data_IF_609060595286
#
_entry.id   IF_609060595286
#
_cell.length_a   1.000
_cell.length_b   1.000
_cell.length_c   1.000
_cell.angle_alpha   90.00
_cell.angle_beta   90.00
_cell.angle_gamma   90.00
#
_symmetry.space_group_name_H-M   'P 1'
#
loop_
_entity.id
_entity.type
_entity.pdbx_description
1 polymer ?
#
# COMPACT_ATOMS: atom_id res chain seq x y z
N UNK A 1 -4.20 6.69 31.71
CA UNK A 1 -3.22 5.33 30.36
C UNK A 1 -2.42 5.96 29.78
N UNK A 2 -1.53 5.62 30.34
CA UNK A 2 -0.03 6.51 29.62
C UNK A 2 -0.21 6.50 27.85
N UNK A 3 0.11 7.70 27.43
CA UNK A 3 0.15 7.63 25.77
C UNK A 3 0.78 6.63 24.92
N UNK A 4 2.29 6.81 25.33
CA UNK A 4 2.71 5.86 25.25
C UNK A 4 2.59 4.33 25.21
N UNK A 5 2.01 3.66 26.12
CA UNK A 5 1.57 2.31 25.92
C UNK A 5 0.55 2.46 25.32
N UNK A 6 -0.44 3.51 24.81
CA UNK A 6 -1.43 3.19 23.83
C UNK A 6 -0.71 3.28 22.27
N UNK A 7 0.09 4.00 22.03
CA UNK A 7 0.87 4.01 20.88
C UNK A 7 1.80 2.92 20.82
N UNK A 8 2.15 2.16 21.33
CA UNK A 8 2.96 0.64 21.81
C UNK A 8 2.14 -0.36 21.00
N UNK A 9 0.33 -0.47 21.72
CA UNK A 9 -0.47 -1.83 21.38
C UNK A 9 -0.66 -0.84 19.94
N UNK A 10 -0.92 0.15 19.56
CA UNK A 10 -1.49 0.79 18.62
C UNK A 10 -0.28 0.07 17.19
N UNK A 11 0.59 0.12 17.25
CA UNK A 11 2.15 -0.24 16.44
C UNK A 11 2.13 -1.56 16.27
N UNK A 12 1.68 -2.43 17.75
CA UNK A 12 1.84 -3.36 17.58
C UNK A 12 0.52 -4.35 16.82
N UNK A 13 -0.52 -3.60 17.34
CA UNK A 13 -1.68 -4.16 16.33
C UNK A 13 -1.54 -4.09 14.83
N UNK A 14 -0.80 -2.62 14.22
CA UNK A 14 -1.01 -2.39 12.72
C UNK A 14 0.00 -3.63 12.43
N UNK A 15 0.73 -3.86 13.15
CA UNK A 15 2.15 -5.08 12.80
C UNK A 15 1.92 -6.58 12.53
N UNK A 16 1.00 -6.75 13.13
CA UNK A 16 -0.02 -8.34 13.29
C UNK A 16 -1.29 -8.21 12.08
N UNK A 17 -1.89 -6.92 11.96
CA UNK A 17 -2.59 -7.06 10.73
C UNK A 17 -2.03 -6.92 9.37
N UNK A 18 -0.84 -6.03 9.68
CA UNK A 18 -0.20 -6.11 8.01
C UNK A 18 0.37 -7.62 7.68
N UNK A 19 1.36 -8.32 8.86
CA UNK A 19 1.75 -9.55 8.71
C UNK A 19 0.89 -10.79 8.42
N UNK A 20 -0.11 -10.30 8.91
CA UNK A 20 -1.33 -11.75 8.65
C UNK A 20 -2.07 -11.45 7.10
N UNK A 21 -2.18 -9.89 6.69
CA UNK A 21 -2.40 -9.84 5.57
C UNK A 21 -1.34 -10.26 4.30
N UNK A 22 -0.51 -10.11 4.84
CA UNK A 22 0.87 -10.67 3.63
C UNK A 22 0.92 -12.27 3.99
N UNK A 23 0.64 -12.74 4.91
CA UNK A 23 0.47 -14.30 5.11
C UNK A 23 -0.74 -14.63 4.05
N UNK A 24 -1.68 -13.92 4.35
CA UNK A 24 -2.66 -14.43 3.52
C UNK A 24 -2.55 -14.26 1.69
N UNK A 25 -2.47 -13.26 1.63
CA UNK A 25 -1.58 -12.86 0.30
C UNK A 25 -0.80 -13.84 -0.09
N UNK A 26 0.51 -14.22 0.32
CA UNK A 26 1.44 -15.25 0.02
C UNK A 26 0.13 -16.56 -0.11
N UNK A 27 -0.13 -16.91 1.11
CA UNK A 27 -1.04 -18.09 1.00
C UNK A 27 -1.82 -18.11 -0.72
N UNK A 28 -2.72 -17.36 -0.89
CA UNK A 28 -3.88 -17.17 -1.64
C UNK A 28 -2.29 -16.88 -3.19
N UNK A 29 -1.69 -16.81 -3.30
CA UNK A 29 -0.63 -16.28 -4.52
C UNK A 29 -0.07 -18.51 -4.80
N UNK A 30 0.51 -19.23 -3.55
CA UNK A 30 0.45 -20.40 -3.74
C UNK A 30 -0.57 -21.08 -4.25
N UNK A 31 -1.84 -20.88 -3.47
CA UNK A 31 -2.96 -21.92 -4.31
C UNK A 31 -3.52 -21.42 -6.04
N UNK A 32 -3.71 -20.25 -5.91
CA UNK A 32 -4.16 -19.42 -7.12
C UNK A 32 -2.65 -19.07 -8.35
N UNK A 33 -1.53 -18.94 -7.91
CA UNK A 33 -0.48 -18.61 -8.64
C UNK A 33 -0.75 -17.28 -9.35
N UNK A 34 -1.74 -16.58 -8.60
CA UNK A 34 -1.98 -15.31 -9.28
C UNK A 34 -1.06 -14.30 -8.82
N UNK A 35 -0.06 -13.41 -10.22
CA UNK A 35 0.69 -12.50 -9.66
C UNK A 35 0.55 -11.52 -8.77
N UNK A 36 -0.88 -10.87 -8.89
CA UNK A 36 -1.42 -9.93 -8.23
C UNK A 36 -1.12 -10.36 -6.48
N UNK A 37 -1.63 -11.56 -6.36
CA UNK A 37 -1.02 -11.80 -4.76
C UNK A 37 0.17 -11.92 -4.36
N UNK A 38 1.18 -12.26 -5.40
CA UNK A 38 2.61 -11.99 -5.15
C UNK A 38 2.84 -11.06 -4.42
N UNK A 39 2.70 -9.68 -5.62
CA UNK A 39 3.02 -8.19 -5.50
C UNK A 39 2.38 -7.78 -4.34
N UNK A 40 0.98 -8.62 -3.94
CA UNK A 40 0.53 -8.05 -2.62
C UNK A 40 1.04 -7.99 -1.45
N UNK A 41 1.71 -9.86 -1.71
CA UNK A 41 2.53 -10.16 -0.64
C UNK A 41 3.79 -9.13 -0.10
N UNK A 42 4.38 -9.03 -1.02
CA UNK A 42 5.82 -8.41 -1.11
C UNK A 42 5.15 -6.80 -1.12
N UNK A 43 4.50 -6.21 -1.42
CA UNK A 43 4.09 -4.74 -0.59
C UNK A 43 3.72 -5.00 0.61
N UNK A 44 2.94 -5.58 1.05
CA UNK A 44 2.70 -5.87 2.38
C UNK A 44 4.05 -6.15 3.73
N UNK A 45 4.59 -7.48 2.95
CA UNK A 45 5.86 -7.62 3.69
C UNK A 45 6.53 -6.28 4.10
N UNK A 46 7.05 -5.66 3.21
CA UNK A 46 8.31 -4.61 2.77
C UNK A 46 7.33 -3.25 4.26
N UNK A 47 6.16 -3.03 3.63
CA UNK A 47 5.57 -2.26 4.74
C UNK A 47 5.24 -2.52 6.10
N UNK A 48 5.12 -3.79 6.23
CA UNK A 48 5.78 -4.65 7.52
C UNK A 48 6.89 -4.13 8.21
N UNK A 49 7.87 -4.23 7.60
CA UNK A 49 9.18 -3.58 7.92
C UNK A 49 9.61 -2.32 8.34
N UNK A 50 9.14 -1.31 7.04
CA UNK A 50 8.97 -0.13 7.40
C UNK A 50 8.41 0.25 8.80
N UNK A 51 7.29 -0.41 9.69
CA UNK A 51 6.39 -0.05 10.75
C UNK A 51 7.26 -0.73 11.54
N UNK A 52 7.94 -1.96 11.49
CA UNK A 52 8.96 -2.29 12.09
C UNK A 52 10.17 -1.30 12.66
N UNK A 53 10.67 -0.59 11.80
CA UNK A 53 12.09 0.11 12.00
C UNK A 53 11.14 1.19 12.55
N UNK A 54 10.20 1.64 12.92
CA UNK A 54 9.90 2.60 13.62
C UNK A 54 9.11 2.59 14.87
N UNK A 55 8.97 1.00 14.72
CA UNK A 55 8.33 0.13 15.92
C UNK A 55 10.04 0.14 16.97
N UNK A 56 10.99 -0.34 15.86
CA UNK A 56 12.58 -0.62 16.90
C UNK A 56 13.04 0.47 17.91
N UNK A 57 12.77 2.12 16.32
CA UNK A 57 12.97 3.00 16.64
C UNK A 57 12.80 3.93 17.85
N UNK A 58 11.44 3.84 18.19
CA UNK A 58 10.31 3.97 19.19
C UNK A 58 10.34 3.93 20.94
N UNK A 59 10.57 2.36 20.86
CA UNK A 59 10.49 1.46 21.52
C UNK A 59 11.40 0.58 22.03
N UNK A 60 12.21 -0.01 21.44
CA UNK A 60 13.26 -0.29 22.18
C UNK A 60 14.47 0.35 21.96
N UNK A 61 15.04 1.15 21.15
CA UNK A 61 16.35 1.90 20.88
C UNK A 61 16.23 3.20 21.77
N UNK A 62 15.13 3.18 22.33
CA UNK A 62 14.81 4.73 22.86
C UNK A 62 15.27 6.05 21.75
N UNK A 63 15.53 6.08 20.66
CA UNK A 63 16.17 7.02 19.95
C UNK A 63 16.21 8.57 20.06
N UNK A 64 14.77 8.64 19.84
CA UNK A 64 14.10 9.97 20.33
C UNK A 64 14.47 11.11 21.41
N UNK A 65 14.95 10.48 22.38
CA UNK A 65 15.67 11.02 23.77
C UNK A 65 17.51 11.27 23.61
N UNK A 66 17.98 10.67 22.65
CA UNK A 66 19.46 11.08 22.56
C UNK A 66 19.41 12.00 21.59
N UNK A 67 19.95 13.55 22.06
CA UNK A 67 20.32 14.41 21.36
C UNK A 67 21.18 14.46 19.96
N UNK A 68 21.93 13.34 20.00
CA UNK A 68 23.26 12.72 18.98
C UNK A 68 22.63 12.56 17.89
N UNK A 69 21.77 11.69 17.63
CA UNK A 69 21.09 11.41 16.57
C UNK A 69 20.35 12.19 15.79
N UNK A 70 20.11 12.44 14.46
CA UNK A 70 19.79 13.54 14.04
C UNK A 70 18.15 14.00 13.82
N UNK A 71 17.84 14.66 14.91
CA UNK A 71 16.66 14.69 14.61
C UNK A 71 15.27 14.78 13.99
N UNK A 72 15.81 14.49 12.63
CA UNK A 72 15.33 14.67 10.83
C UNK A 72 14.69 13.27 10.84
N UNK A 73 15.30 12.31 11.00
CA UNK A 73 14.97 11.37 10.58
C UNK A 73 15.11 10.26 11.78
N UNK A 74 13.95 9.34 12.25
CA UNK A 74 13.88 7.98 13.04
C UNK A 74 14.27 7.14 12.10
N UNK A 75 15.47 6.28 12.21
CA UNK A 75 16.47 5.35 11.87
C UNK A 75 17.35 5.64 10.45
N UNK A 76 17.18 5.25 9.37
CA UNK A 76 17.68 5.15 8.66
C UNK A 76 16.97 6.16 7.16
N UNK A 77 17.37 6.89 6.74
CA UNK A 77 16.38 7.28 5.59
C UNK A 77 16.82 6.91 4.27
N UNK A 78 17.73 5.82 3.98
CA UNK A 78 18.52 4.72 3.04
C UNK A 78 17.15 3.83 3.17
N UNK A 79 17.46 2.82 4.55
CA UNK A 79 16.26 2.02 4.80
C UNK A 79 14.69 2.06 4.44
N UNK A 80 14.59 3.77 4.83
CA UNK A 80 13.34 4.15 4.80
C UNK A 80 12.69 4.08 2.93
N UNK A 81 13.90 4.85 2.34
CA UNK A 81 13.70 4.44 0.89
C UNK A 81 13.22 2.97 0.29
N UNK A 82 14.12 2.04 0.87
CA UNK A 82 14.24 0.50 0.60
C UNK A 82 13.24 0.29 0.50
N UNK A 83 12.71 0.36 1.95
CA UNK A 83 11.37 -0.62 2.85
C UNK A 83 10.17 -0.04 2.35
N UNK A 84 9.94 1.42 2.44
CA UNK A 84 8.61 2.02 1.98
C UNK A 84 8.26 2.19 0.53
N UNK A 85 9.90 2.54 -0.11
CA UNK A 85 9.92 2.18 -1.86
C UNK A 85 9.65 0.75 -2.45
N UNK A 86 9.82 0.03 -1.43
CA UNK A 86 10.01 -1.68 -1.81
C UNK A 86 8.05 -2.08 -1.75
N UNK A 87 7.56 -1.42 -0.94
CA UNK A 87 5.94 -1.47 -0.73
C UNK A 87 5.14 -1.17 -1.47
N UNK A 88 5.50 0.90 -1.81
CA UNK A 88 5.26 1.38 -2.91
C UNK A 88 5.17 1.13 -4.21
N UNK A 89 6.37 0.56 -4.59
CA UNK A 89 6.57 -0.39 -6.08
C UNK A 89 5.27 -1.15 -6.05
N UNK A 90 5.76 -2.02 -5.17
CA UNK A 90 4.64 -3.38 -5.00
C UNK A 90 3.30 -3.61 -4.90
N UNK A 91 2.71 -1.83 -4.95
CA UNK A 91 1.28 -1.74 -4.94
C UNK A 91 1.29 -0.70 -5.93
N UNK A 92 1.99 -0.32 -6.59
CA UNK A 92 2.03 -0.45 -8.46
C UNK A 92 1.89 -1.23 -9.13
N UNK A 93 2.81 -2.35 -8.95
CA UNK A 93 2.77 -3.89 -9.51
C UNK A 93 1.25 -4.39 -9.58
N UNK A 94 0.89 -4.43 -8.24
CA UNK A 94 -0.34 -4.95 -8.10
C UNK A 94 -1.49 -3.90 -9.01
N UNK A 95 -1.66 -2.97 -9.17
CA UNK A 95 -2.35 -2.07 -9.73
C UNK A 95 -2.27 -2.18 -11.24
N UNK A 96 -1.24 -2.34 -11.56
CA UNK A 96 -0.56 -3.10 -12.79
C UNK A 96 -1.24 -4.46 -13.38
N UNK A 97 -1.04 -5.22 -12.47
CA UNK A 97 -1.56 -6.28 -12.70
C UNK A 97 -3.40 -6.19 -12.94
N UNK A 98 -3.86 -5.59 -12.12
CA UNK A 98 -5.32 -5.10 -11.71
C UNK A 98 -6.15 -4.51 -13.11
N UNK A 99 -4.98 -3.54 -13.86
CA UNK A 99 -5.39 -2.99 -15.08
C UNK A 99 -5.06 -3.50 -16.08
N UNK A 100 -4.30 -5.30 -16.28
CA UNK A 100 -3.71 -5.65 -17.48
C UNK A 100 -2.95 -5.02 -17.86
N UNK A 101 -2.28 -4.10 -17.41
CA UNK A 101 -1.06 -3.32 -18.08
C UNK A 101 0.33 -3.99 -18.60
N UNK A 102 0.75 -4.48 -19.34
CA UNK A 102 1.91 -5.05 -20.15
C UNK A 102 2.92 -4.31 -20.44
N UNK A 103 2.93 -3.06 -20.69
CA UNK A 103 4.05 -2.21 -21.01
C UNK A 103 5.00 -2.01 -19.98
N UNK A 104 6.46 -2.78 -19.86
CA UNK A 104 7.34 -2.44 -19.16
C UNK A 104 7.36 -0.96 -18.83
N UNK A 105 7.81 0.18 -19.40
CA UNK A 105 7.93 1.01 -19.51
C UNK A 105 6.88 1.35 -18.11
N UNK A 106 5.47 1.24 -18.19
CA UNK A 106 4.62 1.98 -17.34
C UNK A 106 4.61 1.36 -16.17
N UNK A 107 5.63 -0.43 -15.70
CA UNK A 107 4.96 -1.15 -14.91
C UNK A 107 6.84 -0.27 -13.69
N UNK A 108 7.92 0.25 -14.75
CA UNK A 108 9.00 0.36 -14.05
C UNK A 108 9.38 1.61 -14.02
N UNK A 109 8.96 2.43 -14.84
CA UNK A 109 9.34 3.98 -14.38
C UNK A 109 8.92 4.21 -13.57
N UNK A 110 7.55 4.69 -13.51
CA UNK A 110 7.42 5.19 -11.72
C UNK A 110 8.02 5.13 -10.35
N UNK A 111 8.26 3.82 -10.70
CA UNK A 111 9.20 3.13 -9.09
C UNK A 111 10.67 3.51 -8.86
N UNK A 112 11.13 4.16 -10.30
CA UNK A 112 12.13 4.27 -10.74
C UNK A 112 12.58 5.67 -10.27
N UNK A 113 11.72 6.39 -11.16
CA UNK A 113 11.06 8.17 -10.79
C UNK A 113 11.00 8.02 -9.20
N UNK A 114 10.35 7.65 -8.28
CA UNK A 114 10.32 7.34 -7.12
C UNK A 114 11.57 7.47 -6.21
N UNK A 115 12.26 6.14 -6.72
CA UNK A 115 13.45 6.13 -5.44
C UNK A 115 14.75 7.31 -6.02
N UNK A 116 14.70 7.91 -7.07
CA UNK A 116 15.82 8.40 -8.11
C UNK A 116 15.38 9.82 -6.98
N UNK A 117 14.00 10.21 -7.27
CA UNK A 117 13.84 11.74 -6.70
C UNK A 117 13.72 11.77 -5.07
N UNK A 118 13.95 10.68 -4.39
CA UNK A 118 14.04 10.52 -2.85
C UNK A 118 14.91 10.26 -2.47
N UNK A 119 16.35 10.32 -3.11
CA UNK A 119 17.39 10.12 -3.08
C UNK A 119 17.88 11.52 -3.78
N UNK A 120 17.53 12.17 -4.52
CA UNK A 120 17.71 13.64 -4.85
C UNK A 120 16.90 14.39 -3.84
N UNK A 121 16.00 14.16 -3.12
CA UNK A 121 15.71 14.73 -1.96
C UNK A 121 16.90 15.00 -0.65
N UNK A 122 17.23 13.86 -0.63
CA UNK A 122 17.84 13.39 0.55
C UNK A 122 19.63 13.95 -0.16
N UNK A 123 19.81 14.34 -1.02
CA UNK A 123 21.29 14.69 -1.38
C UNK A 123 21.14 15.93 -1.45
N UNK A 124 20.47 16.42 -2.17
CA UNK A 124 20.60 18.13 -2.81
C UNK A 124 19.50 18.80 -1.80
N UNK A 125 18.55 18.87 -1.32
CA UNK A 125 18.03 19.48 -0.75
C UNK A 125 18.46 19.89 0.74
N UNK A 126 18.43 21.11 1.60
CA UNK A 126 18.77 21.45 2.44
C UNK A 126 18.50 20.83 3.72
N UNK A 127 19.28 21.21 5.06
CA UNK A 127 18.61 19.66 5.83
C UNK A 127 17.69 20.92 7.02
N UNK A 128 16.55 20.43 6.83
CA UNK A 128 15.56 20.85 8.28
C UNK A 128 14.22 20.39 7.34
N UNK A 129 13.16 20.84 8.42
CA UNK A 129 11.68 20.42 8.38
C UNK A 129 11.42 20.55 6.54
N UNK A 130 11.46 21.32 5.87
CA UNK A 130 11.58 21.30 4.37
C UNK A 130 11.95 20.20 3.58
N UNK A 131 13.09 19.72 4.09
CA UNK A 131 13.69 18.68 3.38
C UNK A 131 12.72 17.26 3.62
N UNK A 132 12.41 16.86 4.92
CA UNK A 132 11.84 16.06 5.95
C UNK A 132 10.73 16.31 5.26
N UNK A 133 9.87 17.22 4.90
CA UNK A 133 8.38 17.43 4.20
C UNK A 133 8.38 16.93 2.76
N UNK A 134 9.22 17.31 1.89
CA UNK A 134 10.01 16.84 0.61
C UNK A 134 9.80 15.17 0.95
N UNK A 135 10.62 14.63 1.71
CA UNK A 135 11.44 13.68 1.56
C UNK A 135 9.84 12.52 1.56
N UNK A 136 9.15 12.68 2.70
CA UNK A 136 7.77 11.85 3.06
C UNK A 136 6.77 12.05 1.98
N UNK A 137 6.65 13.45 1.60
CA UNK A 137 5.63 13.27 0.74
C UNK A 137 5.98 13.17 -0.83
N UNK A 138 6.94 12.34 -1.29
CA UNK A 138 7.39 11.75 -2.17
C UNK A 138 6.43 10.71 -2.19
N UNK A 139 6.15 9.98 -0.80
CA UNK A 139 5.09 8.97 -0.60
C UNK A 139 4.03 9.21 -1.47
N UNK A 140 3.35 10.43 -0.62
CA UNK A 140 1.81 10.61 -1.44
C UNK A 140 2.28 10.87 -2.87
N UNK A 141 2.95 11.88 -3.16
CA UNK A 141 3.40 11.74 -4.93
C UNK A 141 2.92 10.66 -5.65
N UNK A 142 3.82 9.42 -5.10
CA UNK A 142 3.55 8.25 -5.65
C UNK A 142 2.15 7.58 -5.49
N UNK A 143 1.43 7.50 -4.24
CA UNK A 143 -0.05 7.52 -4.31
C UNK A 143 -0.85 8.47 -4.97
N UNK A 144 -0.51 9.44 -5.20
CA UNK A 144 -1.30 9.79 -6.00
C UNK A 144 -1.13 9.94 -7.80
N UNK A 145 0.22 9.76 -8.05
CA UNK A 145 0.02 9.10 -9.49
C UNK A 145 -0.83 8.28 -9.77
N UNK A 146 -0.56 7.04 -8.36
CA UNK A 146 -1.42 5.66 -8.96
C UNK A 146 -3.02 6.01 -8.88
N UNK A 147 -3.29 7.02 -8.17
CA UNK A 147 -4.89 7.21 -8.19
C UNK A 147 -5.32 7.99 -9.31
N UNK A 148 -4.47 8.48 -9.77
CA UNK A 148 -4.28 9.66 -11.24
C UNK A 148 -4.43 8.98 -11.95
N UNK A 149 -3.64 7.63 -12.32
CA UNK A 149 -3.41 6.46 -13.45
C UNK A 149 -4.46 5.45 -13.67
N UNK A 150 -5.12 5.22 -12.40
CA UNK A 150 -6.63 4.66 -12.56
C UNK A 150 -7.85 5.15 -12.98
N UNK A 151 -7.69 6.25 -12.55
CA UNK A 151 -8.59 7.38 -13.05
C UNK A 151 -8.44 7.65 -14.39
N UNK A 152 -7.26 8.22 -15.07
CA UNK A 152 -7.20 8.10 -16.88
C UNK A 152 -7.55 6.64 -17.17
N UNK A 153 -7.12 5.72 -16.59
CA UNK A 153 -7.76 4.38 -17.44
C UNK A 153 -9.19 4.19 -17.40
N UNK A 154 -9.56 4.28 -16.52
CA UNK A 154 -11.46 4.20 -15.93
C UNK A 154 -12.14 5.13 -17.31
N UNK A 155 -11.70 6.47 -17.43
CA UNK A 155 -11.58 7.54 -18.55
C UNK A 155 -11.80 7.04 -19.82
N UNK A 156 -10.47 6.20 -20.47
CA UNK A 156 -9.90 6.38 -21.84
C UNK A 156 -10.13 4.78 -22.20
N UNK A 157 -10.73 3.98 -21.25
CA UNK A 157 -10.79 2.30 -21.32
C UNK A 157 -11.95 3.03 -22.53
N UNK A 158 -12.15 1.70 -23.52
CA UNK A 158 -13.26 0.98 -24.22
C UNK A 158 -13.38 -0.19 -23.65
N UNK A 159 -12.83 -1.10 -23.27
CA UNK A 159 -13.27 -2.62 -22.67
C UNK A 159 -14.62 -2.31 -21.57
N UNK A 160 -15.81 -2.82 -22.02
CA UNK A 160 -16.71 -2.83 -20.77
C UNK A 160 -16.55 -3.45 -19.57
N UNK A 161 -15.95 -4.42 -19.90
CA UNK A 161 -15.73 -5.48 -19.06
C UNK A 161 -14.72 -5.24 -17.53
N UNK A 162 -13.86 -4.21 -18.09
CA UNK A 162 -13.09 -3.48 -17.22
C UNK A 162 -13.35 -2.65 -16.51
N UNK A 163 -14.26 -1.70 -17.11
CA UNK A 163 -14.88 -0.70 -16.64
C UNK A 163 -15.73 -0.90 -16.00
N UNK A 164 -16.92 -1.69 -15.60
CA UNK A 164 -17.88 -2.61 -14.74
C UNK A 164 -16.95 -2.61 -13.81
N UNK A 165 -15.84 -3.51 -13.98
CA UNK A 165 -15.04 -3.74 -13.31
C UNK A 165 -14.64 -2.91 -11.79
N UNK A 166 -13.91 -1.42 -12.89
CA UNK A 166 -13.50 -0.67 -11.65
C UNK A 166 -15.26 0.47 -11.20
N UNK A 167 -15.55 0.28 -11.76
CA UNK A 167 -16.65 0.93 -11.47
C UNK A 167 -17.90 0.14 -10.13
N UNK A 168 -17.61 -0.90 -10.35
CA UNK A 168 -18.17 -1.52 -8.77
C UNK A 168 -17.36 -1.59 -8.13
N UNK A 169 -15.75 -0.81 -8.09
CA UNK A 169 -15.06 -0.70 -6.25
C UNK A 169 -14.87 1.21 -6.10
N UNK A 170 -15.80 1.75 -6.64
CA UNK A 170 -15.61 3.21 -7.32
C UNK A 170 -16.35 3.69 -5.49
N UNK A 171 -16.56 3.28 -4.62
CA UNK A 171 -16.60 3.83 -3.14
C UNK A 171 -15.35 3.54 -2.46
N UNK A 172 -14.43 2.05 -2.61
CA UNK A 172 -12.99 2.30 -2.53
C UNK A 172 -12.51 3.33 -2.81
N UNK A 173 -12.26 3.48 -4.19
CA UNK A 173 -11.03 4.79 -4.86
C UNK A 173 -11.91 6.19 -4.03
N UNK A 174 -12.79 6.41 -4.02
CA UNK A 174 -13.18 7.57 -3.27
C UNK A 174 -12.34 7.61 -2.00
N UNK A 175 -12.88 6.49 -0.91
CA UNK A 175 -12.37 6.24 0.51
C UNK A 175 -10.67 6.38 0.24
N UNK A 176 -10.11 5.95 -0.75
CA UNK A 176 -8.61 5.83 -1.22
C UNK A 176 -8.18 7.62 -1.59
N UNK A 177 -8.64 8.25 -1.65
CA UNK A 177 -8.34 9.23 -2.71
C UNK A 177 -8.37 10.19 -1.27
N UNK A 178 -9.57 9.85 -0.34
CA UNK A 178 -9.59 10.46 0.89
C UNK A 178 -8.69 10.42 1.74
N UNK A 179 -8.03 9.37 2.14
CA UNK A 179 -7.24 9.03 2.72
C UNK A 179 -5.86 9.33 2.17
N UNK A 180 -5.45 9.14 0.92
CA UNK A 180 -4.47 10.08 0.62
C UNK A 180 -4.17 11.20 0.67
N UNK A 181 -5.36 11.98 0.49
CA UNK A 181 -5.19 13.05 1.13
C UNK A 181 -4.86 13.60 2.61
N UNK A 182 -5.80 12.77 3.62
CA UNK A 182 -5.59 13.01 4.98
C UNK A 182 -4.08 12.73 5.25
N UNK A 183 -3.58 11.30 4.40
CA UNK A 183 -1.90 11.51 4.66
C UNK A 183 -0.90 12.70 4.29
N UNK A 184 -1.29 13.43 3.79
CA UNK A 184 -0.52 14.53 3.15
C UNK A 184 -0.91 15.64 3.96
N UNK A 185 -1.95 16.12 4.16
CA UNK A 185 -2.31 16.76 5.53
C UNK A 185 -1.74 16.70 6.83
N UNK A 186 -1.85 15.71 7.15
CA UNK A 186 -0.74 14.89 8.15
C UNK A 186 0.37 15.56 8.69
N UNK A 187 1.00 15.10 7.10
CA UNK A 187 2.57 15.67 7.28
C UNK A 187 2.63 17.10 6.81
N UNK A 188 1.74 17.85 6.31
CA UNK A 188 1.79 19.55 6.17
C UNK A 188 1.67 19.87 7.74
N UNK A 189 0.89 19.23 8.38
CA UNK A 189 0.22 19.67 9.86
C UNK A 189 1.53 19.67 10.34
N UNK A 190 2.08 18.41 10.65
CA UNK A 190 3.14 17.95 11.72
C UNK A 190 4.54 18.68 10.89
N UNK A 191 4.69 18.59 10.03
CA UNK A 191 6.32 19.23 9.52
C UNK A 191 6.08 20.67 9.01
N UNK A 192 4.89 21.18 8.54
CA UNK A 192 5.56 22.67 8.13
C UNK A 192 4.71 23.87 9.28
N UNK A 193 3.91 23.27 10.13
CA UNK A 193 2.65 23.99 10.69
C UNK A 193 2.83 24.26 12.29
N UNK A 194 3.45 22.93 12.54
CA UNK A 194 3.81 22.48 14.37
C UNK A 194 5.33 22.23 14.33
N UNK A 195 6.12 22.76 14.03
CA UNK A 195 7.28 22.73 14.61
C UNK A 195 8.42 22.25 14.87
N UNK A 196 8.47 20.77 14.88
CA UNK A 196 8.73 19.71 15.60
C UNK A 196 10.18 19.88 16.95
N UNK A 197 10.94 21.16 16.26
CA UNK A 197 11.98 21.43 17.10
C UNK A 197 11.66 22.54 18.22
N UNK A 198 9.80 22.74 17.98
CA UNK A 198 9.69 23.86 19.07
C UNK A 198 9.07 23.14 20.53
N UNK A 199 9.02 21.27 20.23
CA UNK A 199 8.35 20.73 21.16
C UNK A 199 9.80 19.56 21.21
N UNK A 200 11.12 20.27 20.98
CA UNK A 200 12.09 18.96 21.51
C UNK A 200 12.29 18.64 23.06
N UNK A 201 11.56 17.66 23.46
CA UNK A 201 11.73 17.14 24.74
C UNK A 201 10.32 16.85 25.32
N UNK A 202 9.38 16.97 24.13
CA UNK A 202 8.07 16.59 24.50
C UNK A 202 7.58 15.35 23.63
N UNK A 203 7.33 14.22 23.70
CA UNK A 203 7.33 12.86 23.24
C UNK A 203 5.69 13.08 22.16
N UNK A 204 6.05 13.72 21.11
CA UNK A 204 4.72 13.95 20.12
C UNK A 204 5.11 12.00 19.78
N UNK A 205 3.33 12.04 20.24
CA UNK A 205 2.77 10.54 19.63
C UNK A 205 2.88 10.64 17.85
N UNK A 206 3.52 11.54 17.40
CA UNK A 206 3.19 12.14 15.50
C UNK A 206 4.59 12.51 15.46
N UNK A 207 4.96 11.63 14.61
CA UNK A 207 6.07 11.25 13.64
C UNK A 207 5.43 10.80 12.13
N UNK A 208 5.95 11.90 11.39
CA UNK A 208 6.00 11.66 9.97
C UNK A 208 5.99 9.95 9.61
N UNK A 209 7.07 9.32 10.27
CA UNK A 209 7.03 7.95 9.97
C UNK A 209 6.08 7.00 11.32
N UNK A 210 5.06 7.78 11.41
CA UNK A 210 4.14 6.75 12.23
C UNK A 210 2.37 7.89 11.42
N UNK A 211 2.64 8.33 10.39
CA UNK A 211 1.33 8.71 9.78
C UNK A 211 0.08 7.93 9.78
N UNK A 212 -0.93 7.67 11.05
CA UNK A 212 -2.06 7.02 11.28
C UNK A 212 -2.77 7.14 10.05
N UNK A 213 -2.99 8.25 9.13
CA UNK A 213 -3.65 8.47 7.95
C UNK A 213 -3.20 6.87 7.18
N UNK A 214 -1.92 6.62 6.67
CA UNK A 214 -0.99 5.70 5.96
C UNK A 214 -1.60 4.52 6.48
N UNK A 215 -1.50 4.49 7.74
CA UNK A 215 -1.49 3.25 8.64
C UNK A 215 -3.10 2.55 7.86
N UNK A 216 -4.11 4.04 8.20
CA UNK A 216 -5.28 3.61 7.97
C UNK A 216 -5.87 2.87 6.51
N UNK A 217 -4.98 3.76 5.52
CA UNK A 217 -5.08 3.34 3.82
C UNK A 217 -4.54 1.79 4.15
N UNK A 218 -3.19 1.82 4.68
CA UNK A 218 -3.00 0.09 4.41
C UNK A 218 -3.47 -0.88 4.56
N UNK A 219 -4.34 -0.69 5.55
CA UNK A 219 -5.02 -1.64 6.65
C UNK A 219 -6.48 -1.75 5.66
N UNK A 220 -6.88 -0.49 4.89
CA UNK A 220 -7.91 -0.78 4.15
C UNK A 220 -7.83 -1.66 2.82
N UNK A 221 -6.40 -1.20 2.70
CA UNK A 221 -5.77 -2.24 1.17
C UNK A 221 -5.46 -3.18 1.64
N UNK A 222 -5.27 -3.80 2.89
CA UNK A 222 -5.24 -4.73 3.61
C UNK A 222 -6.91 -5.76 3.69
N UNK A 223 -7.53 -4.78 4.23
CA UNK A 223 -8.87 -5.62 4.11
C UNK A 223 -9.81 -6.08 3.00
N UNK A 224 -9.00 -4.91 1.66
CA UNK A 224 -9.98 -5.32 0.25
C UNK A 224 -8.70 -6.60 -0.19
N UNK A 225 -7.78 -6.61 0.07
CA UNK A 225 -6.97 -7.82 -0.55
C UNK A 225 -7.11 -9.13 0.09
N UNK A 226 -7.18 -9.15 1.79
CA UNK A 226 -7.79 -10.56 2.27
C UNK A 226 -9.46 -10.73 2.08
N UNK A 227 -10.52 -10.05 1.61
CA UNK A 227 -11.50 -10.31 1.34
C UNK A 227 -11.55 -10.62 -0.12
N UNK A 228 -10.87 -10.43 -1.11
CA UNK A 228 -10.61 -10.43 -2.43
C UNK A 228 -10.06 -12.34 -2.33
N UNK A 229 -8.98 -12.36 -1.95
CA UNK A 229 -8.18 -13.88 -1.72
C UNK A 229 -9.42 -14.41 -1.20
N UNK A 230 -10.00 -14.21 0.32
CA UNK A 230 -11.10 -15.05 0.65
C UNK A 230 -12.02 -15.75 -0.68
N UNK A 231 -12.53 -14.64 -1.29
CA UNK A 231 -13.29 -15.43 -2.58
C UNK A 231 -12.57 -15.70 -3.72
N UNK A 232 -11.67 -16.04 -3.75
CA UNK A 232 -11.16 -16.74 -4.68
C UNK A 232 -10.15 -17.94 -3.97
N UNK A 233 -10.31 -17.89 -3.28
CA UNK A 233 -10.22 -19.52 -2.66
C UNK A 233 -11.49 -19.83 -2.58
N UNK A 234 -13.01 -19.69 -1.80
CA UNK A 234 -13.58 -19.81 -1.81
C UNK A 234 -14.70 -20.54 -3.29
N UNK A 235 -14.14 -19.74 -3.95
CA UNK A 235 -14.66 -19.95 -5.52
C UNK A 235 -13.89 -21.58 -5.81
N UNK A 236 -12.84 -21.83 -5.55
CA UNK A 236 -12.22 -23.03 -5.90
C UNK A 236 -13.00 -24.12 -5.45
N UNK A 237 -13.18 -24.09 -4.02
CA UNK A 237 -13.71 -25.05 -3.07
C UNK A 237 -15.53 -25.56 -3.67
N UNK A 238 -15.78 -24.77 -4.56
CA UNK A 238 -16.93 -25.17 -5.14
C UNK A 238 -17.15 -25.86 -6.31
N UNK A 239 -15.87 -25.90 -7.12
CA UNK A 239 -15.70 -26.92 -7.98
C UNK A 239 -15.55 -27.95 -7.60
N UNK A 240 -16.86 -28.87 -7.77
CA UNK A 240 -16.35 -29.77 -7.72
C UNK A 240 -15.17 -31.26 -7.96
N UNK A 241 -14.55 -31.47 -7.48
CA UNK A 241 -13.42 -32.46 -7.97
C UNK A 241 -13.73 -33.09 -9.27
N UNK A 242 -13.23 -32.75 -10.70
CA UNK A 242 -13.67 -32.83 -11.96
C UNK A 242 -12.82 -34.33 -12.30
N UNK A 243 -13.68 -35.51 -11.61
CA UNK A 243 -13.19 -36.61 -12.58
C UNK A 243 -13.34 -36.72 -13.93
N UNK A 244 -11.91 -35.90 -14.24
CA UNK A 244 -11.48 -35.90 -15.86
C UNK A 244 -11.86 -35.17 -16.31
N UNK A 245 -11.24 -33.72 -16.62
CA UNK A 245 -10.38 -33.06 -17.63
C UNK A 245 -11.36 -32.21 -18.58
N UNK A 246 -12.72 -31.74 -17.95
CA UNK A 246 -13.31 -31.11 -18.32
C UNK A 246 -12.78 -29.52 -17.52
N UNK A 247 -12.13 -28.34 -18.68
CA UNK A 247 -11.26 -27.14 -18.55
C UNK A 247 -12.64 -26.45 -18.33
N UNK A 248 -12.05 -25.23 -18.00
CA UNK A 248 -12.21 -24.24 -17.30
C UNK A 248 -13.33 -23.57 -18.71
N UNK A 249 -13.03 -23.90 -20.11
CA UNK A 249 -13.28 -23.53 -21.60
C UNK A 249 -14.54 -24.31 -21.71
N UNK A 250 -14.73 -26.10 -21.25
CA UNK A 250 -16.27 -26.90 -21.17
C UNK A 250 -17.30 -25.75 -20.28
N UNK A 251 -16.90 -25.57 -19.04
CA UNK A 251 -17.81 -24.86 -18.32
C UNK A 251 -18.19 -23.06 -18.71
N UNK A 252 -17.27 -22.81 -19.58
CA UNK A 252 -18.02 -21.53 -19.92
C UNK A 252 -18.83 -21.97 -21.03
N UNK A 253 -18.21 -22.59 -22.36
CA UNK A 253 -19.37 -23.27 -23.12
C UNK A 253 -20.49 -23.55 -22.82
N UNK A 254 -20.77 -24.29 -21.59
CA UNK A 254 -21.96 -24.60 -20.93
C UNK A 254 -22.99 -23.36 -20.62
N UNK A 255 -21.97 -22.89 -19.72
CA UNK A 255 -23.14 -21.79 -19.42
C UNK A 255 -23.47 -20.86 -20.23
N UNK A 256 -22.81 -20.25 -21.36
CA UNK A 256 -23.39 -19.35 -22.65
C UNK A 256 -24.13 -20.01 -22.89
N UNK A 257 -23.82 -21.62 -23.69
CA UNK A 257 -25.14 -22.27 -24.35
C UNK A 257 -26.63 -22.52 -23.09
N UNK A 258 -26.58 -22.20 -22.31
CA UNK A 258 -27.81 -22.25 -20.96
C UNK A 258 -28.49 -21.04 -21.29
N UNK A 259 -27.29 -19.62 -21.15
CA UNK A 259 -27.71 -18.83 -21.43
C UNK A 259 -28.31 -18.04 -22.36
N UNK A 260 -28.02 -18.59 -23.93
CA UNK A 260 -28.29 -18.33 -25.09
C UNK A 260 -29.39 -19.33 -24.94
N UNK A 261 -30.00 -20.26 -24.74
CA UNK A 261 -31.26 -21.26 -24.67
C UNK A 261 -32.26 -20.41 -23.96
N UNK A 262 -31.98 -19.97 -22.69
CA UNK A 262 -32.56 -18.93 -21.82
C UNK A 262 -33.18 -17.46 -22.17
N UNK A 263 -32.93 -17.05 -23.83
CA UNK A 263 -33.30 -15.82 -24.64
C UNK A 263 -34.56 -16.44 -25.54
N UNK A 264 -34.05 -17.49 -25.97
CA UNK A 264 -35.41 -17.88 -26.93
C UNK A 264 -36.67 -18.90 -26.58
#
# INVERSE_FOLDING_TARGET
MDLGLGLFYYTLIVLLAVILTATTCLASYLVTRNKTYRYAFAGFLFYFFDVALVFQDDFLMQRASDASVSPFFIGSPVASVLVGGGALISFWLVLCEYLEEDRPAVRWIPGAAFVLTSFAVLLLAPEGNGQMFLFYSMREAMLYAMLVYLAARYIGTRDDVLRLRMRRHRALYGALWALVTCVLLENVVFLLVVDPHAIAGQRLPFFPERNFAENALVLCCGFAACTSAWRSLSLRRTEPPTQGGASLETFIDQNLAAYAAARQ
#
